data_IF_576318511100
#
_entry.id   IF_576318511100
#
_cell.length_a   1.000
_cell.length_b   1.000
_cell.length_c   1.000
_cell.angle_alpha   90.00
_cell.angle_beta   90.00
_cell.angle_gamma   90.00
#
_symmetry.space_group_name_H-M   'P 1'
#
loop_
_entity.id
_entity.type
_entity.pdbx_description
1 polymer ?
#
# COMPACT_ATOMS: atom_id res chain seq x y z
N UNK A 1 2.51 -2.67 -15.34
CA UNK A 1 3.20 -1.96 -15.30
C UNK A 1 4.36 -2.33 -14.32
N UNK A 2 6.01 -2.82 -14.54
CA UNK A 2 6.71 -3.46 -13.64
C UNK A 2 6.53 -2.24 -12.50
N UNK A 3 7.46 -2.27 -11.48
CA UNK A 3 7.10 -1.84 -10.24
C UNK A 3 7.97 -1.58 -10.10
N UNK A 4 8.13 -0.11 -10.20
CA UNK A 4 8.84 0.95 -10.18
C UNK A 4 8.89 1.30 -8.64
N UNK A 5 10.00 1.02 -7.85
CA UNK A 5 9.70 1.79 -6.89
C UNK A 5 9.86 3.10 -6.85
N UNK A 6 8.43 4.16 -7.05
CA UNK A 6 8.92 5.31 -7.11
C UNK A 6 9.84 5.89 -7.48
N UNK A 7 10.29 7.23 -7.77
CA UNK A 7 11.77 7.94 -7.47
C UNK A 7 10.35 9.40 -7.26
N UNK A 8 10.41 8.56 -5.57
CA UNK A 8 9.77 10.33 -4.66
C UNK A 8 9.94 11.80 -4.66
N UNK A 9 11.12 11.50 -5.34
CA UNK A 9 11.51 12.77 -6.32
C UNK A 9 11.17 13.33 -7.60
N UNK A 10 10.08 12.74 -8.31
CA UNK A 10 9.40 13.19 -9.31
C UNK A 10 8.30 13.90 -9.02
N UNK A 11 8.31 15.08 -10.07
CA UNK A 11 6.67 15.59 -10.10
C UNK A 11 5.34 15.24 -10.34
N UNK A 12 5.57 14.01 -11.65
CA UNK A 12 4.93 13.29 -11.57
C UNK A 12 3.74 12.30 -10.67
N UNK A 13 4.86 11.70 -9.68
CA UNK A 13 4.54 10.99 -8.72
C UNK A 13 3.22 11.36 -7.94
N UNK A 14 4.15 13.15 -7.63
CA UNK A 14 3.12 13.58 -6.60
C UNK A 14 1.71 14.16 -7.35
N UNK A 15 2.10 14.76 -8.96
CA UNK A 15 0.90 14.84 -9.49
C UNK A 15 -0.70 13.79 -9.52
N UNK A 16 0.15 12.30 -9.62
CA UNK A 16 -0.75 11.09 -9.33
C UNK A 16 -1.00 11.45 -7.94
N UNK A 17 -0.21 11.27 -6.82
CA UNK A 17 -1.05 11.47 -5.95
C UNK A 17 -2.05 13.12 -5.50
N UNK A 18 -1.52 13.45 -5.88
CA UNK A 18 -2.28 14.83 -5.22
C UNK A 18 -3.91 15.17 -6.24
N UNK A 19 -3.71 14.09 -7.47
CA UNK A 19 -4.93 13.78 -8.37
C UNK A 19 -6.31 12.72 -8.01
N UNK A 20 -5.41 12.08 -7.26
CA UNK A 20 -6.25 11.57 -6.09
C UNK A 20 -7.23 12.11 -5.03
N UNK A 21 -8.67 12.53 -5.75
CA UNK A 21 -9.30 12.89 -5.03
C UNK A 21 -9.58 12.56 -3.75
N UNK A 22 -10.22 11.07 -3.69
CA UNK A 22 -10.53 10.00 -2.66
C UNK A 22 -9.51 10.23 -1.52
N UNK A 23 -8.34 9.96 -1.72
CA UNK A 23 -7.15 9.63 -0.61
C UNK A 23 -6.65 11.36 -0.18
N UNK A 24 -6.87 12.38 -1.15
CA UNK A 24 -6.46 13.67 -0.47
C UNK A 24 -8.06 13.79 0.45
N UNK A 25 -8.85 14.06 0.11
CA UNK A 25 -9.87 14.01 1.04
C UNK A 25 -10.52 13.51 2.04
N UNK A 26 -9.99 12.35 1.80
CA UNK A 26 -10.23 11.52 3.02
C UNK A 26 -9.24 11.82 4.42
N UNK A 27 -7.67 12.19 3.58
CA UNK A 27 -6.90 12.56 4.79
C UNK A 27 -7.52 14.17 5.02
N UNK A 28 -8.02 14.85 4.48
CA UNK A 28 -8.30 16.12 4.87
C UNK A 28 -9.20 16.13 5.85
N UNK A 29 -10.31 14.91 5.57
CA UNK A 29 -11.57 14.78 6.59
C UNK A 29 -10.84 14.14 7.72
N UNK A 30 -9.74 13.62 7.87
CA UNK A 30 -9.65 12.74 9.32
C UNK A 30 -8.70 13.92 9.83
N UNK A 31 -7.77 14.07 8.82
CA UNK A 31 -6.91 15.57 10.11
C UNK A 31 -8.40 16.63 10.50
N UNK A 32 -9.04 16.78 10.00
CA UNK A 32 -9.58 17.90 10.33
C UNK A 32 -10.72 17.72 11.27
N UNK A 33 -11.48 16.51 11.38
CA UNK A 33 -11.71 15.89 12.87
C UNK A 33 -10.77 15.48 14.06
N UNK A 34 -9.92 15.26 13.93
CA UNK A 34 -8.84 14.57 15.03
C UNK A 34 -7.83 15.83 15.78
N UNK A 35 -6.76 16.57 14.54
CA UNK A 35 -6.34 17.57 14.70
C UNK A 35 -6.97 18.75 15.56
N UNK A 36 -6.66 19.01 16.84
CA UNK A 36 -7.34 20.37 17.16
C UNK A 36 -6.64 21.61 17.74
N UNK A 37 -7.24 22.37 18.03
CA UNK A 37 -6.61 24.23 17.81
C UNK A 37 -5.29 24.06 19.37
N UNK A 38 -4.16 24.57 18.75
CA UNK A 38 -3.01 24.39 19.30
C UNK A 38 -2.39 23.15 19.25
N UNK A 39 -2.63 22.28 18.68
CA UNK A 39 -1.72 20.78 18.97
C UNK A 39 -0.28 20.91 17.84
N UNK A 40 0.09 20.55 18.28
CA UNK A 40 1.49 19.36 17.80
C UNK A 40 1.58 18.62 16.78
N UNK A 41 1.88 19.06 15.46
CA UNK A 41 1.29 17.93 14.46
C UNK A 41 3.23 17.47 14.03
N UNK A 42 3.13 15.91 13.46
CA UNK A 42 4.66 15.62 12.96
C UNK A 42 3.70 15.19 11.35
N UNK A 43 4.69 15.59 10.67
CA UNK A 43 3.46 14.77 9.46
C UNK A 43 5.08 13.87 8.66
N UNK A 44 4.98 12.80 8.52
CA UNK A 44 6.07 12.00 8.12
C UNK A 44 5.89 11.58 6.46
N UNK A 45 6.78 12.36 6.21
CA UNK A 45 6.54 11.77 4.24
C UNK A 45 5.94 12.75 3.58
N UNK A 46 6.54 13.84 3.98
CA UNK A 46 5.69 15.16 3.75
C UNK A 46 5.40 15.77 2.72
N UNK A 47 6.44 15.27 1.29
CA UNK A 47 6.33 14.94 -0.18
C UNK A 47 5.78 16.59 -0.58
N UNK A 48 5.02 17.29 -0.81
CA UNK A 48 4.31 18.27 -1.52
C UNK A 48 3.95 19.00 0.01
N UNK A 49 3.92 18.82 0.57
CA UNK A 49 3.47 19.43 2.16
C UNK A 49 1.45 19.73 2.33
N UNK A 50 1.02 19.04 1.40
CA UNK A 50 -0.33 18.64 1.44
C UNK A 50 -0.93 18.46 3.17
N UNK A 51 -0.21 17.12 3.73
CA UNK A 51 -0.55 17.12 4.68
C UNK A 51 -0.46 18.31 5.84
N UNK A 52 0.34 18.42 5.95
CA UNK A 52 1.27 19.65 6.45
C UNK A 52 0.30 20.62 7.03
N UNK A 53 -0.39 21.39 5.49
CA UNK A 53 -0.91 22.25 5.35
C UNK A 53 -2.13 22.21 5.64
N UNK A 54 -2.92 20.98 5.37
CA UNK A 54 -4.22 20.44 5.49
C UNK A 54 -4.35 20.46 7.90
N UNK A 55 -2.86 20.12 8.32
CA UNK A 55 -3.18 20.16 9.37
C UNK A 55 -3.09 21.38 10.57
N UNK A 56 -2.48 22.87 9.65
CA UNK A 56 -2.29 23.97 10.32
C UNK A 56 -3.87 24.59 9.84
N UNK A 57 -4.49 24.14 8.50
CA UNK A 57 -6.00 24.54 8.74
C UNK A 57 -6.95 24.17 9.65
N UNK A 58 -6.82 22.85 10.04
CA UNK A 58 -7.34 22.48 11.24
C UNK A 58 -7.02 23.02 12.64
N UNK A 59 -6.18 24.03 12.47
CA UNK A 59 -5.76 24.29 13.71
C UNK A 59 -4.55 24.34 14.67
N UNK A 60 -3.67 23.59 14.23
CA UNK A 60 -2.15 23.48 14.61
C UNK A 60 -1.55 24.21 14.69
N UNK A 61 -0.81 24.52 15.97
CA UNK A 61 -0.28 25.69 15.92
C UNK A 61 1.18 25.63 15.72
N UNK A 62 1.64 23.82 14.98
CA UNK A 62 3.01 24.14 14.81
C UNK A 62 3.22 22.65 14.03
N UNK A 63 3.66 22.39 12.91
CA UNK A 63 3.84 21.25 12.14
C UNK A 63 5.36 20.86 12.03
N UNK A 64 5.45 19.30 12.07
CA UNK A 64 7.10 19.21 11.77
C UNK A 64 6.84 17.87 10.50
N UNK A 65 7.12 18.59 9.65
CA UNK A 65 7.38 17.90 7.74
C UNK A 65 8.32 17.40 7.69
N UNK A 66 8.61 16.25 7.80
CA UNK A 66 9.91 15.35 7.78
C UNK A 66 9.80 14.84 6.24
N UNK A 67 10.90 14.89 5.33
CA UNK A 67 10.75 14.56 4.28
C UNK A 67 12.00 14.45 3.39
N UNK A 68 12.31 13.10 3.31
CA UNK A 68 14.30 12.94 2.93
C UNK A 68 14.52 13.54 1.48
N UNK A 69 13.35 13.51 0.76
CA UNK A 69 13.79 14.19 -0.90
C UNK A 69 14.15 15.33 -1.43
N UNK A 70 14.56 16.02 -2.04
CA UNK A 70 14.69 17.66 -2.76
C UNK A 70 13.30 18.11 -3.06
N UNK A 71 11.67 17.16 -3.17
CA UNK A 71 10.14 17.90 -3.20
C UNK A 71 10.11 18.59 -2.02
N UNK A 72 10.29 18.38 -0.87
CA UNK A 72 10.30 19.34 0.22
C UNK A 72 10.35 20.99 -0.05
N UNK A 73 11.49 21.24 -0.80
CA UNK A 73 11.94 22.58 -1.38
C UNK A 73 10.51 23.18 -2.27
N UNK A 74 9.96 22.39 -2.68
CA UNK A 74 8.70 22.66 -3.26
C UNK A 74 7.64 22.64 -2.55
N UNK A 75 7.47 22.06 -1.37
CA UNK A 75 6.68 21.77 -0.30
C UNK A 75 6.71 23.25 0.99
N UNK A 76 7.95 23.55 0.83
CA UNK A 76 7.70 24.90 1.51
C UNK A 76 7.99 26.22 0.79
N UNK A 77 7.51 26.34 -0.63
CA UNK A 77 7.25 27.12 -1.29
C UNK A 77 5.58 27.49 -1.71
N UNK A 78 5.59 26.08 -1.70
CA UNK A 78 3.68 25.96 -1.73
C UNK A 78 3.36 26.87 -0.27
N UNK A 79 3.62 26.39 0.72
CA UNK A 79 3.22 26.61 1.71
C UNK A 79 3.59 28.04 2.27
N UNK A 80 4.35 28.52 1.67
CA UNK A 80 5.14 30.16 1.74
C UNK A 80 3.70 31.10 0.87
N UNK A 81 3.66 30.01 -0.46
CA UNK A 81 2.94 30.97 -1.11
C UNK A 81 1.23 30.97 -0.91
N UNK A 82 0.82 30.21 0.07
CA UNK A 82 -0.39 30.11 0.68
C UNK A 82 -0.68 30.76 2.02
N UNK A 83 0.69 31.31 2.42
CA UNK A 83 0.64 31.68 3.97
C UNK A 83 0.67 31.00 5.14
N UNK A 84 1.21 29.92 4.99
CA UNK A 84 0.76 28.86 6.01
C UNK A 84 2.31 28.66 6.45
N UNK A 85 3.24 29.04 6.04
CA UNK A 85 5.08 28.14 6.22
C UNK A 85 5.31 29.00 7.58
N UNK A 86 5.13 29.87 8.09
CA UNK A 86 5.07 30.42 9.50
C UNK A 86 4.77 28.99 10.28
N UNK A 87 4.00 28.30 10.71
CA UNK A 87 3.45 27.40 11.27
C UNK A 87 4.35 25.62 10.59
N UNK A 88 4.52 26.07 9.62
CA UNK A 88 5.34 24.68 9.27
C UNK A 88 6.52 24.72 9.41
N UNK A 89 7.36 23.76 10.24
CA UNK A 89 8.86 23.31 9.82
C UNK A 89 9.41 22.30 9.21
N UNK A 90 9.80 22.45 7.94
CA UNK A 90 10.61 21.61 6.93
C UNK A 90 11.59 20.95 7.42
N UNK A 91 11.60 19.81 7.50
CA UNK A 91 12.99 19.10 8.25
C UNK A 91 13.48 18.15 6.98
N UNK A 92 14.45 18.35 6.26
CA UNK A 92 15.11 17.35 5.35
C UNK A 92 15.68 16.04 6.01
N UNK A 93 15.16 15.02 5.87
CA UNK A 93 15.88 13.84 6.25
C UNK A 93 14.80 12.66 6.30
N UNK A 94 15.49 11.63 6.85
CA UNK A 94 14.29 10.11 7.50
C UNK A 94 13.96 10.32 8.88
N UNK A 95 12.86 10.18 9.08
CA UNK A 95 11.89 10.34 10.67
C UNK A 95 12.79 9.58 11.68
N UNK A 96 13.71 8.80 11.33
CA UNK A 96 14.87 7.87 12.46
C UNK A 96 15.86 8.65 12.57
N UNK A 97 16.48 9.62 11.50
CA UNK A 97 17.50 10.25 11.53
C UNK A 97 17.59 11.77 12.36
N UNK A 98 16.41 12.45 12.29
CA UNK A 98 15.98 13.95 12.42
C UNK A 98 15.60 13.73 13.73
N UNK A 99 16.18 14.83 14.27
CA UNK A 99 15.20 15.00 15.90
C UNK A 99 14.04 16.06 15.70
N UNK A 100 12.89 15.93 16.97
CA UNK A 100 11.63 16.37 16.79
C UNK A 100 12.04 17.32 18.43
N UNK A 101 12.41 19.07 18.15
CA UNK A 101 12.20 19.43 19.46
C UNK A 101 10.90 19.89 20.70
N UNK A 102 9.77 18.81 20.14
CA UNK A 102 8.61 18.61 21.15
C UNK A 102 8.18 17.16 20.51
N UNK A 103 7.22 17.21 21.64
CA UNK A 103 6.57 15.65 21.36
C UNK A 103 4.80 15.89 20.74
N UNK A 104 4.37 15.91 19.83
CA UNK A 104 3.52 15.75 18.95
C UNK A 104 1.97 15.27 19.53
N UNK A 105 1.35 15.86 19.60
CA UNK A 105 -0.07 15.65 19.69
C UNK A 105 -0.86 14.56 18.81
N UNK A 106 -0.13 14.33 17.45
CA UNK A 106 -0.80 14.04 16.73
C UNK A 106 0.57 13.68 15.48
N UNK A 107 0.76 12.30 14.98
CA UNK A 107 1.08 12.35 14.05
C UNK A 107 0.30 11.72 12.68
N UNK A 108 0.48 12.30 10.99
CA UNK A 108 0.03 12.11 10.16
C UNK A 108 0.86 11.76 9.01
N UNK A 109 0.81 10.68 8.55
CA UNK A 109 1.85 9.93 7.60
C UNK A 109 0.76 9.27 6.21
N UNK A 110 0.92 9.72 5.48
CA UNK A 110 0.88 8.81 3.97
C UNK A 110 1.78 8.00 3.47
N UNK A 111 1.56 6.82 3.88
CA UNK A 111 3.07 5.90 3.59
C UNK A 111 2.59 4.36 3.33
N UNK A 112 1.19 4.43 2.33
CA UNK A 112 0.55 3.39 1.80
C UNK A 112 1.26 3.14 0.21
N UNK A 113 1.96 2.42 -0.01
CA UNK A 113 2.16 1.52 -1.32
C UNK A 113 1.16 0.39 -1.60
N UNK A 114 1.41 0.06 -2.77
CA UNK A 114 0.62 -0.81 -3.56
C UNK A 114 0.30 -1.92 -2.41
N UNK A 115 -0.91 -2.75 -1.95
CA UNK A 115 -1.21 -3.38 -1.28
C UNK A 115 -0.96 -2.84 0.52
N UNK A 116 -0.62 -1.65 0.63
CA UNK A 116 -0.52 -0.73 1.33
C UNK A 116 1.48 -0.67 1.86
N UNK A 117 1.76 -2.06 2.41
CA UNK A 117 2.97 -2.12 3.38
C UNK A 117 4.19 -2.58 1.79
N UNK A 118 4.12 -2.56 0.52
CA UNK A 118 5.22 -2.82 -0.04
C UNK A 118 6.54 -2.13 0.05
N UNK A 119 6.73 -0.97 0.08
CA UNK A 119 7.24 0.10 0.08
C UNK A 119 8.11 -0.26 1.32
N UNK A 120 7.73 -0.63 2.50
CA UNK A 120 8.60 -0.82 3.38
C UNK A 120 8.55 0.47 4.50
N UNK A 121 7.58 1.03 4.59
CA UNK A 121 7.57 2.61 5.12
C UNK A 121 7.36 2.41 6.31
N UNK A 122 6.66 1.32 6.71
CA UNK A 122 5.84 1.33 8.50
C UNK A 122 7.00 1.32 9.51
N UNK A 123 8.38 0.48 9.37
CA UNK A 123 9.07 1.00 10.49
C UNK A 123 10.07 2.58 10.70
N UNK A 124 9.26 3.21 9.53
CA UNK A 124 9.61 4.87 9.91
C UNK A 124 8.80 5.21 10.48
N UNK A 125 7.27 5.16 10.27
CA UNK A 125 6.54 5.51 10.87
C UNK A 125 6.56 5.68 12.22
N UNK A 126 6.54 4.04 12.40
CA UNK A 126 7.13 3.56 13.86
C UNK A 126 7.74 4.26 14.95
N UNK A 127 9.13 4.30 14.09
CA UNK A 127 10.35 5.16 14.38
C UNK A 127 10.08 6.68 15.14
N UNK A 128 9.03 7.36 14.03
CA UNK A 128 8.75 8.54 14.63
C UNK A 128 7.62 8.49 16.13
N UNK A 129 6.75 7.19 15.56
CA UNK A 129 5.69 6.99 16.86
C UNK A 129 6.26 7.20 18.17
N UNK A 130 7.82 6.58 18.21
CA UNK A 130 8.01 6.08 19.68
C UNK A 130 8.77 7.51 19.75
N UNK A 131 10.02 8.16 19.22
CA UNK A 131 10.27 8.86 19.21
C UNK A 131 9.62 10.98 19.66
N UNK A 132 8.45 10.80 18.84
CA UNK A 132 7.60 12.17 18.74
C UNK A 132 6.76 11.94 19.39
N UNK A 133 5.71 10.62 19.25
CA UNK A 133 4.14 11.09 19.70
C UNK A 133 4.17 11.27 21.33
N UNK A 134 3.19 11.78 21.89
CA UNK A 134 2.75 11.50 23.39
C UNK A 134 2.22 10.41 23.63
N UNK A 135 2.35 10.32 25.06
CA UNK A 135 1.69 8.76 25.56
C UNK A 135 -0.10 8.86 25.04
N UNK A 136 -0.69 9.98 25.20
CA UNK A 136 -2.32 9.93 24.48
C UNK A 136 -2.41 10.45 23.20
N UNK A 137 -1.17 10.48 22.13
CA UNK A 137 -1.41 11.19 21.02
C UNK A 137 -1.65 9.78 20.20
N UNK A 138 -2.41 10.82 18.82
CA UNK A 138 -3.04 10.20 18.02
C UNK A 138 -2.29 9.84 17.05
N UNK A 139 -2.39 8.88 15.87
CA UNK A 139 -1.70 8.34 14.77
C UNK A 139 -2.87 8.67 13.61
N UNK A 140 -2.29 8.87 12.17
CA UNK A 140 -3.41 8.87 11.25
C UNK A 140 -2.85 8.48 9.93
N UNK A 141 -3.11 7.34 9.45
CA UNK A 141 -4.13 6.53 9.89
C UNK A 141 -3.95 5.39 11.33
N UNK A 142 -4.97 5.05 11.93
CA UNK A 142 -4.47 4.19 13.29
C UNK A 142 -4.44 3.05 13.13
N UNK A 143 -5.00 2.36 11.66
CA UNK A 143 -5.06 1.02 11.77
C UNK A 143 -4.51 0.83 10.38
N UNK A 144 -4.32 0.13 9.53
CA UNK A 144 -4.27 -0.32 8.12
C UNK A 144 -5.10 -1.77 8.24
N UNK A 145 -5.68 -2.25 7.70
CA UNK A 145 -6.14 -3.85 6.97
C UNK A 145 -6.34 -4.38 6.06
N UNK A 146 -5.15 -5.63 5.83
CA UNK A 146 -5.24 -6.16 4.62
C UNK A 146 -6.51 -7.23 4.17
N UNK A 147 -6.64 -7.37 3.24
CA UNK A 147 -7.77 -7.90 2.56
C UNK A 147 -7.10 -8.92 1.21
N UNK A 148 -7.78 -10.03 1.51
CA UNK A 148 -7.84 -10.97 -0.11
C UNK A 148 -9.34 -11.86 -0.54
N UNK A 149 -9.38 -11.91 -1.46
CA UNK A 149 -10.28 -12.80 -2.66
C UNK A 149 -9.74 -13.13 -3.52
N UNK A 150 -10.22 -14.69 -3.43
CA UNK A 150 -10.31 -15.32 -4.67
C UNK A 150 -10.44 -14.79 -5.97
N UNK A 151 -9.86 -14.33 -6.90
CA UNK A 151 -10.42 -13.65 -8.16
C UNK A 151 -10.59 -14.30 -9.21
N UNK A 152 -11.51 -14.16 -10.32
CA UNK A 152 -11.68 -14.87 -11.62
C UNK A 152 -11.11 -13.10 -12.31
N UNK A 153 -9.99 -13.24 -13.86
CA UNK A 153 -9.81 -12.04 -14.37
C UNK A 153 -8.74 -12.85 -15.80
N UNK A 154 -9.81 -13.15 -16.69
CA UNK A 154 -8.88 -13.65 -17.68
C UNK A 154 -8.12 -12.94 -18.44
N UNK A 155 -8.91 -12.06 -18.71
CA UNK A 155 -8.18 -10.43 -19.46
C UNK A 155 -6.94 -10.02 -19.25
N UNK A 156 -7.23 -9.94 -17.64
CA UNK A 156 -5.70 -9.27 -16.80
C UNK A 156 -5.03 -10.52 -16.93
N UNK A 157 -5.07 -11.84 -17.00
CA UNK A 157 -4.05 -12.81 -16.30
C UNK A 157 -3.89 -12.92 -18.30
N UNK A 158 -4.12 -12.93 -19.48
CA UNK A 158 -4.11 -13.05 -20.69
C UNK A 158 -2.75 -11.58 -20.48
N UNK A 159 -3.09 -10.62 -20.44
CA UNK A 159 -2.32 -9.51 -20.80
C UNK A 159 -0.82 -9.71 -19.99
N UNK A 160 -1.04 -10.15 -18.41
CA UNK A 160 0.31 -9.82 -17.86
C UNK A 160 1.41 -11.34 -17.84
N UNK A 161 0.51 -12.72 -18.12
CA UNK A 161 1.13 -13.86 -18.34
C UNK A 161 1.16 -14.54 -19.76
N UNK A 162 -0.46 -15.19 -19.86
CA UNK A 162 -0.52 -16.12 -20.85
C UNK A 162 0.03 -15.82 -22.41
N UNK A 163 -0.14 -14.29 -22.97
CA UNK A 163 0.34 -13.82 -23.71
C UNK A 163 2.06 -14.34 -24.14
N UNK A 164 2.54 -14.21 -23.28
CA UNK A 164 4.08 -14.59 -23.06
C UNK A 164 4.72 -16.30 -23.93
N UNK A 165 3.63 -16.50 -23.64
CA UNK A 165 3.67 -18.13 -23.89
C UNK A 165 3.38 -18.28 -25.44
N UNK A 166 2.60 -17.50 -26.02
CA UNK A 166 2.52 -17.43 -27.44
C UNK A 166 3.93 -16.99 -28.42
N UNK A 167 5.30 -17.05 -27.78
CA UNK A 167 6.00 -16.44 -28.52
C UNK A 167 6.34 -15.90 -28.96
N UNK A 168 6.11 -14.76 -28.83
CA UNK A 168 5.77 -13.13 -29.69
C UNK A 168 6.93 -13.04 -30.68
N UNK A 169 7.42 -12.42 -31.63
CA UNK A 169 8.04 -12.61 -32.38
C UNK A 169 8.90 -13.68 -32.86
N UNK A 170 8.25 -14.93 -32.61
CA UNK A 170 9.01 -16.20 -32.97
C UNK A 170 9.93 -16.90 -31.71
N UNK A 171 10.30 -16.01 -30.33
CA UNK A 171 10.77 -16.21 -29.78
C UNK A 171 10.18 -16.60 -28.53
N UNK A 172 10.60 -17.96 -27.74
CA UNK A 172 10.35 -18.29 -26.63
C UNK A 172 10.31 -17.57 -25.15
N UNK A 173 9.30 -17.00 -24.83
CA UNK A 173 9.64 -16.21 -23.21
C UNK A 173 8.51 -16.97 -22.40
N UNK A 174 8.42 -17.74 -22.22
CA UNK A 174 8.20 -18.81 -21.37
C UNK A 174 8.91 -18.92 -19.83
N UNK A 175 10.10 -18.08 -19.30
CA UNK A 175 10.46 -17.74 -18.38
C UNK A 175 10.17 -16.17 -18.10
N UNK A 176 9.81 -15.61 -18.84
CA UNK A 176 9.32 -14.37 -18.62
C UNK A 176 7.83 -14.40 -18.37
N UNK A 177 7.13 -15.24 -19.02
CA UNK A 177 5.58 -15.76 -18.40
C UNK A 177 6.38 -15.81 -16.86
N UNK A 178 7.09 -16.99 -16.63
CA UNK A 178 8.08 -17.73 -15.12
C UNK A 178 7.25 -16.33 -14.32
N UNK A 179 7.90 -15.72 -14.42
CA UNK A 179 8.63 -13.97 -13.69
C UNK A 179 7.51 -13.53 -13.70
N UNK A 180 6.66 -12.73 -14.48
CA UNK A 180 5.18 -12.43 -14.44
C UNK A 180 3.73 -13.15 -13.26
N UNK A 181 4.42 -14.71 -13.40
CA UNK A 181 3.42 -15.34 -12.46
C UNK A 181 3.74 -15.14 -11.26
N UNK A 182 4.89 -14.86 -10.77
CA UNK A 182 5.51 -15.15 -9.64
C UNK A 182 5.89 -13.21 -8.90
N UNK A 183 5.27 -12.70 -9.95
CA UNK A 183 5.35 -11.17 -9.33
C UNK A 183 3.83 -10.60 -8.82
N UNK A 184 3.79 -9.47 -8.45
CA UNK A 184 2.43 -8.88 -8.07
C UNK A 184 2.30 -7.66 -9.03
N UNK A 185 1.10 -7.40 -9.76
CA UNK A 185 0.28 -6.55 -10.81
C UNK A 185 -1.09 -5.51 -10.16
N UNK A 186 -0.60 -4.27 -10.40
CA UNK A 186 -1.97 -3.41 -9.95
C UNK A 186 -2.92 -3.52 -11.11
N UNK A 187 -4.25 -4.00 -10.75
CA UNK A 187 -5.15 -4.25 -11.39
C UNK A 187 -6.11 -3.40 -10.79
N UNK A 188 -7.39 -2.88 -11.60
CA UNK A 188 -8.58 -2.62 -11.40
C UNK A 188 -9.35 -4.15 -11.37
N UNK A 189 -10.20 -4.60 -10.45
CA UNK A 189 -11.07 -5.84 -10.43
C UNK A 189 -12.39 -4.98 -9.99
N UNK A 190 -13.28 -5.15 -10.63
CA UNK A 190 -14.84 -5.50 -10.58
C UNK A 190 -15.23 -6.16 -9.16
N UNK A 191 -16.05 -5.96 -8.40
CA UNK A 191 -16.95 -6.94 -7.64
C UNK A 191 -17.14 -8.20 -8.29
N UNK A 192 -17.94 -8.16 -9.51
CA UNK A 192 -18.10 -9.44 -10.36
C UNK A 192 -16.93 -10.21 -10.79
N UNK A 193 -15.62 -9.87 -10.63
CA UNK A 193 -14.44 -10.65 -10.58
C UNK A 193 -14.04 -11.91 -9.57
N UNK A 194 -14.71 -11.67 -7.97
CA UNK A 194 -14.84 -11.97 -6.97
C UNK A 194 -15.12 -13.57 -6.96
N UNK A 195 -14.61 -14.51 -6.42
CA UNK A 195 -14.65 -15.96 -6.62
C UNK A 195 -15.53 -16.35 -5.27
N UNK A 196 -14.48 -15.11 -3.59
CA UNK A 196 -15.21 -15.74 -2.84
C UNK A 196 -15.25 -14.52 -1.86
N UNK A 197 -15.83 -14.68 -0.62
CA UNK A 197 -16.04 -13.16 0.22
C UNK A 197 -14.68 -12.87 0.57
N UNK A 198 -14.67 -11.32 0.29
CA UNK A 198 -13.21 -10.86 0.90
C UNK A 198 -13.08 -11.24 2.56
N UNK A 199 -11.69 -11.91 2.78
CA UNK A 199 -11.21 -12.21 4.04
C UNK A 199 -10.03 -10.95 4.29
N UNK A 200 -10.16 -10.57 6.11
CA UNK A 200 -8.79 -9.43 6.23
C UNK A 200 -8.29 -10.62 6.72
N UNK A 201 -7.15 -10.43 6.40
CA UNK A 201 -5.91 -11.38 6.72
C UNK A 201 -4.99 -10.94 7.87
N UNK A 202 -4.76 -9.54 8.02
CA UNK A 202 -4.18 -9.01 9.64
C UNK A 202 -4.66 -7.27 9.41
N UNK A 203 -4.71 -6.86 10.45
CA UNK A 203 -4.78 -5.91 10.94
C UNK A 203 -3.73 -5.52 11.29
N UNK A 204 -2.85 -4.16 10.82
CA UNK A 204 -1.65 -3.26 11.48
C UNK A 204 -2.25 -2.07 11.89
N UNK A 205 -2.31 -2.28 14.02
CA UNK A 205 -2.63 -1.06 14.69
C UNK A 205 -1.41 -0.61 14.69
N UNK A 206 -1.17 0.78 14.14
CA UNK A 206 -0.17 1.92 14.08
C UNK A 206 0.05 2.20 15.58
N UNK A 207 -0.64 1.95 16.83
CA UNK A 207 0.34 2.07 18.43
C UNK A 207 1.09 0.96 18.61
N UNK A 208 1.39 -0.20 17.92
CA UNK A 208 2.09 -1.34 17.99
C UNK A 208 2.93 -1.65 17.41
N UNK A 209 2.43 -1.66 15.95
CA UNK A 209 2.85 -1.84 14.93
C UNK A 209 4.46 -1.50 14.87
N UNK A 210 5.69 -2.62 14.23
CA UNK A 210 6.87 -2.41 14.25
C UNK A 210 7.41 -2.41 12.98
N UNK A 211 7.21 -3.60 12.44
CA UNK A 211 7.60 -4.02 10.73
C UNK A 211 6.51 -4.55 10.32
N UNK A 212 6.65 -5.05 8.98
CA UNK A 212 5.90 -5.40 7.79
C UNK A 212 5.25 -6.57 7.88
N UNK A 213 6.54 -7.72 8.50
CA UNK A 213 6.10 -8.98 8.63
C UNK A 213 5.29 -9.99 9.20
N UNK A 214 4.85 -10.29 8.42
CA UNK A 214 3.48 -11.82 9.06
C UNK A 214 3.48 -12.82 7.85
N UNK A 215 2.86 -13.80 8.56
CA UNK A 215 2.59 -14.80 8.31
C UNK A 215 1.00 -15.87 8.70
N UNK A 216 0.48 -15.84 7.55
CA UNK A 216 -1.39 -16.29 7.74
C UNK A 216 -1.70 -17.35 7.06
N UNK A 217 -2.51 -18.29 7.64
CA UNK A 217 -3.44 -19.13 7.06
C UNK A 217 -4.76 -18.71 6.87
N UNK A 218 -5.35 -18.72 5.71
CA UNK A 218 -7.02 -18.88 5.68
C UNK A 218 -7.85 -19.42 5.19
N UNK A 219 -8.62 -20.00 5.23
CA UNK A 219 -10.20 -20.79 4.25
C UNK A 219 -10.57 -19.98 3.39
N UNK A 220 -10.81 -20.22 2.29
CA UNK A 220 -12.09 -19.31 1.68
C UNK A 220 -12.68 -20.15 1.01
N UNK A 221 -14.27 -19.69 0.98
CA UNK A 221 -15.30 -20.55 0.67
C UNK A 221 -15.84 -20.15 -0.76
N UNK A 222 -15.69 -20.87 -1.68
CA UNK A 222 -15.73 -20.53 -3.32
C UNK A 222 -17.04 -20.08 -3.27
N UNK A 223 -18.18 -18.55 -4.11
CA UNK A 223 -19.40 -18.20 -3.65
C UNK A 223 -19.80 -18.66 -5.00
N UNK A 224 -19.00 -18.81 -5.91
CA UNK A 224 -19.97 -19.29 -7.48
C UNK A 224 -18.97 -20.06 -8.35
N UNK A 225 -19.21 -20.60 -8.95
CA UNK A 225 -18.26 -21.34 -10.39
C UNK A 225 -17.60 -20.18 -11.02
N UNK A 226 -16.60 -20.93 -11.73
CA UNK A 226 -15.32 -19.81 -12.50
C UNK A 226 -13.96 -20.43 -12.78
N UNK A 227 -13.00 -19.73 -13.05
CA UNK A 227 -12.00 -19.79 -13.05
C UNK A 227 -11.13 -19.30 -11.92
N UNK A 228 -10.40 -19.50 -11.13
CA UNK A 228 -8.95 -18.90 -10.14
C UNK A 228 -8.55 -18.24 -11.29
N UNK A 229 -7.55 -17.27 -11.15
CA UNK A 229 -6.44 -16.71 -11.66
C UNK A 229 -5.74 -16.74 -11.11
N UNK A 230 -6.04 -16.15 -8.98
CA UNK A 230 -5.17 -15.97 -8.23
C UNK A 230 -5.83 -14.96 -7.05
N UNK A 231 -5.13 -14.40 -5.84
CA UNK A 231 -5.96 -13.34 -5.58
C UNK A 231 -5.76 -11.87 -5.82
N UNK A 232 -6.69 -11.42 -5.48
CA UNK A 232 -7.20 -9.80 -5.36
C UNK A 232 -7.01 -9.13 -4.15
N UNK A 233 -5.94 -8.55 -3.99
CA UNK A 233 -5.61 -7.69 -2.95
C UNK A 233 -5.70 -6.40 -2.33
N UNK A 234 -6.34 -6.06 -1.45
CA UNK A 234 -6.56 -4.60 -1.16
C UNK A 234 -6.24 -4.00 0.10
N UNK A 235 -6.61 -2.47 0.51
CA UNK A 235 -6.51 -2.39 1.97
C UNK A 235 -7.47 -1.26 2.49
N UNK A 236 -7.84 -1.21 3.76
CA UNK A 236 -8.40 -0.30 4.43
C UNK A 236 -7.65 0.15 5.31
N UNK A 237 -7.56 1.84 5.12
CA UNK A 237 -6.85 2.60 6.05
C UNK A 237 -7.93 3.30 6.84
N UNK A 238 -7.55 3.00 8.67
CA UNK A 238 -8.76 3.45 9.37
C UNK A 238 -8.22 4.54 10.18
N UNK A 239 -9.23 5.46 10.25
CA UNK A 239 -8.68 6.99 10.98
C UNK A 239 -9.54 7.13 11.61
N UNK A 240 -9.48 7.61 13.56
CA UNK A 240 -10.32 8.13 14.66
C UNK A 240 -11.61 8.23 13.90
N UNK A 241 -12.66 8.40 14.61
CA UNK A 241 -13.81 8.72 14.44
C UNK A 241 -14.66 7.97 13.25
N UNK A 242 -14.37 7.17 12.60
CA UNK A 242 -14.73 5.70 11.70
C UNK A 242 -14.66 6.64 10.48
N UNK A 243 -13.34 7.41 10.21
CA UNK A 243 -13.32 7.80 8.54
C UNK A 243 -12.17 7.00 8.10
N UNK A 244 -12.94 6.25 7.02
CA UNK A 244 -12.18 4.61 6.35
C UNK A 244 -11.48 5.29 4.57
N UNK A 245 -10.48 5.45 4.41
CA UNK A 245 -10.47 5.13 3.04
C UNK A 245 -9.76 3.41 2.63
N UNK A 246 -11.11 3.12 1.57
CA UNK A 246 -11.01 2.05 1.25
C UNK A 246 -10.84 1.46 -0.17
N UNK A 247 -9.69 0.66 -0.43
CA UNK A 247 -9.38 0.32 -1.93
C UNK A 247 -9.61 -0.76 -2.75
N UNK A 248 -11.49 -1.22 -2.19
CA UNK A 248 -12.03 -2.84 -2.51
C UNK A 248 -12.28 -2.31 -3.78
N UNK A 249 -12.69 -3.33 -4.23
CA UNK A 249 -13.48 -3.31 -6.04
C UNK A 249 -14.36 -2.85 -6.47
N UNK A 250 -15.25 -2.90 -5.46
CA UNK A 250 -16.55 -2.17 -5.15
C UNK A 250 -16.50 -0.10 -4.64
N UNK A 251 -15.25 0.31 -4.36
CA UNK A 251 -15.08 1.56 -4.11
C UNK A 251 -15.24 2.67 -4.88
N UNK A 252 -15.03 3.46 -4.50
CA UNK A 252 -14.39 4.63 -5.86
C UNK A 252 -12.84 4.57 -5.88
N UNK A 253 -12.71 4.34 -7.11
CA UNK A 253 -11.49 3.99 -7.61
C UNK A 253 -10.31 5.01 -7.23
N UNK A 254 -9.20 4.65 -6.82
CA UNK A 254 -8.10 5.39 -6.38
C UNK A 254 -7.17 4.89 -7.18
N UNK A 255 -5.27 5.62 -6.79
CA UNK A 255 -4.75 5.08 -8.17
C UNK A 255 -3.72 3.92 -7.49
N UNK A 256 -4.07 3.65 -6.06
CA UNK A 256 -4.07 2.07 -5.41
C UNK A 256 -4.41 1.06 -6.17
N UNK A 257 -5.43 1.27 -7.09
CA UNK A 257 -6.31 0.30 -7.38
C UNK A 257 -6.07 -1.15 -6.75
N UNK A 258 -6.05 -2.21 -7.52
CA UNK A 258 -5.88 -3.61 -6.43
C UNK A 258 -4.50 -4.22 -6.90
N UNK A 259 -4.09 -5.10 -5.64
CA UNK A 259 -3.51 -5.46 -6.34
C UNK A 259 -3.71 -7.11 -6.32
N UNK A 260 -2.86 -7.93 -7.72
CA UNK A 260 -3.33 -9.44 -8.25
C UNK A 260 -2.02 -10.16 -8.24
N UNK A 261 -2.01 -11.03 -7.30
CA UNK A 261 -1.07 -12.24 -6.78
C UNK A 261 -1.29 -13.23 -7.78
N UNK A 262 -1.04 -13.32 -8.79
CA UNK A 262 -1.54 -14.27 -9.94
C UNK A 262 -1.38 -16.08 -9.79
N UNK A 263 -1.80 -17.08 -9.90
CA UNK A 263 -1.24 -18.71 -9.86
C UNK A 263 -0.78 -19.11 -11.34
N UNK A 264 0.30 -20.02 -10.97
CA UNK A 264 1.11 -20.02 -12.41
C UNK A 264 -0.24 -20.60 -13.26
N UNK A 265 -1.01 -21.35 -13.44
CA UNK A 265 -2.18 -22.10 -14.28
C UNK A 265 -3.45 -22.39 -13.41
N UNK A 266 -4.51 -21.42 -14.26
CA UNK A 266 -5.47 -20.80 -13.77
C UNK A 266 -6.34 -22.40 -13.74
N UNK A 267 -7.30 -22.30 -12.65
CA UNK A 267 -8.12 -23.69 -12.46
C UNK A 267 -9.56 -23.32 -12.16
N UNK A 268 -10.63 -24.48 -12.71
CA UNK A 268 -11.83 -24.45 -12.47
C UNK A 268 -12.01 -24.86 -11.03
N UNK A 269 -12.83 -24.20 -10.64
CA UNK A 269 -13.66 -24.13 -9.59
C UNK A 269 -15.22 -24.11 -9.35
N UNK A 270 -16.01 -24.71 -8.29
CA UNK A 270 -16.99 -24.79 -8.36
C UNK A 270 -17.66 -24.23 -6.88
N UNK A 271 -18.74 -23.28 -7.12
CA UNK A 271 -19.41 -23.19 -5.69
C UNK A 271 -19.18 -24.10 -4.45
N UNK A 272 -19.03 -23.81 -3.54
CA UNK A 272 -18.77 -24.13 -2.20
C UNK A 272 -17.01 -25.22 -2.13
N UNK A 273 -16.51 -25.19 -2.88
CA UNK A 273 -15.47 -25.38 -3.27
C UNK A 273 -14.47 -24.58 -1.91
N UNK A 274 -13.57 -25.70 -1.22
CA UNK A 274 -12.78 -24.84 -0.22
C UNK A 274 -10.90 -24.86 -0.35
N UNK A 275 -10.67 -23.78 -0.25
CA UNK A 275 -9.24 -23.60 -0.46
C UNK A 275 -8.80 -22.69 0.53
N UNK A 276 -7.63 -23.22 0.93
CA UNK A 276 -6.30 -22.46 1.65
C UNK A 276 -5.21 -21.78 0.98
N UNK A 277 -5.56 -20.58 1.90
CA UNK A 277 -4.39 -19.99 1.61
C UNK A 277 -3.75 -19.79 2.27
N UNK A 278 -2.18 -19.74 1.73
CA UNK A 278 -1.12 -19.07 2.86
C UNK A 278 -0.59 -17.73 2.31
N UNK A 279 -0.47 -16.62 3.47
CA UNK A 279 0.00 -15.56 2.99
C UNK A 279 1.38 -14.90 3.47
N UNK A 280 2.25 -14.22 3.24
CA UNK A 280 3.47 -14.34 3.94
C UNK A 280 3.84 -12.78 3.53
N UNK A 281 3.76 -11.46 4.29
CA UNK A 281 4.77 -10.49 3.71
C UNK A 281 6.24 -10.27 4.80
N UNK A 282 7.39 -10.30 4.24
CA UNK A 282 8.70 -10.90 4.35
C UNK A 282 9.82 -9.25 3.97
N UNK A 283 9.77 -8.45 5.09
CA UNK A 283 10.58 -7.30 4.69
C UNK A 283 11.65 -7.10 4.48
N UNK A 284 12.60 -7.03 3.51
CA UNK A 284 14.13 -5.93 3.40
C UNK A 284 14.28 -4.64 4.03
N UNK A 285 15.32 -4.54 3.85
CA UNK A 285 15.60 -2.83 4.02
C UNK A 285 14.81 -1.83 3.26
N UNK A 286 14.44 -2.23 2.08
CA UNK A 286 13.76 -1.22 0.55
C UNK A 286 12.04 -1.86 0.74
N UNK A 287 11.71 -2.87 0.78
CA UNK A 287 10.50 -3.42 0.14
C UNK A 287 10.04 -4.59 1.18
N UNK A 288 8.86 -4.92 1.02
CA UNK A 288 8.49 -6.10 1.49
C UNK A 288 8.08 -6.91 0.32
N UNK A 289 8.33 -8.39 0.39
CA UNK A 289 8.21 -9.57 -0.66
C UNK A 289 6.94 -10.14 -0.10
N UNK A 290 6.52 -10.36 -0.84
CA UNK A 290 4.96 -11.23 -0.57
C UNK A 290 5.30 -12.96 -1.25
N UNK A 291 4.80 -14.30 -0.35
CA UNK A 291 4.70 -15.14 -0.68
C UNK A 291 3.32 -15.18 -0.73
N UNK A 292 2.82 -16.19 -1.88
CA UNK A 292 1.40 -16.65 -1.30
C UNK A 292 1.40 -18.20 -1.95
N UNK A 293 1.22 -19.15 -1.77
CA UNK A 293 0.21 -20.65 -1.42
C UNK A 293 -1.45 -20.64 -1.14
N UNK A 294 -1.75 -21.09 -2.89
CA UNK A 294 -3.08 -21.35 -2.71
C UNK A 294 -3.86 -23.31 -3.06
N UNK A 295 -3.04 -23.16 -2.11
CA UNK A 295 -4.06 -25.03 -1.90
C UNK A 295 -5.42 -25.55 -2.41
N UNK A 296 -5.95 -26.25 -3.16
CA UNK A 296 -7.02 -26.35 -3.49
C UNK A 296 -7.76 -27.88 -3.12
N UNK A 297 -7.97 -27.71 -2.10
CA UNK A 297 -8.40 -29.50 -1.71
C UNK A 297 -9.10 -30.15 -2.38
N UNK A 298 -9.91 -29.57 -2.65
CA UNK A 298 -10.47 -31.06 -3.84
C UNK A 298 -10.43 -31.27 -5.22
N UNK A 299 -9.05 -30.79 -5.80
CA UNK A 299 -8.33 -31.38 -6.75
C UNK A 299 -7.41 -31.50 -6.78
N UNK A 300 -6.96 -32.87 -5.83
CA UNK A 300 -6.04 -33.67 -6.11
C UNK A 300 -4.87 -32.86 -5.28
N UNK A 301 -5.15 -31.57 -4.23
CA UNK A 301 -4.24 -30.97 -3.42
C UNK A 301 -3.12 -30.40 -4.42
N UNK A 302 -3.67 -30.29 -5.42
CA UNK A 302 -2.68 -29.24 -6.58
C UNK A 302 -2.41 -27.67 -5.53
N UNK A 303 -1.46 -27.23 -5.47
CA UNK A 303 -0.77 -26.55 -4.65
C UNK A 303 0.14 -25.40 -5.93
N UNK A 304 -0.71 -23.86 -5.59
CA UNK A 304 0.59 -23.12 -6.75
C UNK A 304 1.06 -21.66 -5.34
N UNK A 305 2.42 -21.78 -5.65
CA UNK A 305 3.18 -20.78 -4.91
C UNK A 305 3.85 -19.97 -5.97
N UNK A 306 3.08 -18.47 -5.02
CA UNK A 306 3.99 -17.47 -5.77
C UNK A 306 4.91 -17.08 -4.90
N UNK A 307 6.23 -16.26 -5.34
CA UNK A 307 7.36 -15.88 -4.43
C UNK A 307 7.77 -14.22 -5.34
N UNK A 308 8.01 -12.87 -5.01
CA UNK A 308 8.05 -12.22 -5.55
C UNK A 308 9.68 -12.05 -5.48
N UNK A 309 10.40 -12.77 -4.89
CA UNK A 309 11.82 -13.04 -4.49
C UNK A 309 12.44 -13.50 -5.67
N UNK A 310 11.95 -14.31 -6.53
CA UNK A 310 11.74 -15.23 -7.51
C UNK A 310 12.70 -14.33 -9.19
N UNK A 311 11.60 -13.51 -8.60
CA UNK A 311 11.69 -11.95 -9.93
C UNK A 311 12.63 -10.85 -9.88
N UNK A 312 13.58 -11.27 -8.93
CA UNK A 312 14.57 -10.30 -8.21
C UNK A 312 15.65 -10.51 -9.34
N UNK A 313 15.87 -9.67 -10.69
CA UNK A 313 17.27 -8.91 -11.62
C UNK A 313 17.71 -8.21 -10.45
N UNK A 314 19.05 -8.24 -10.01
CA UNK A 314 19.88 -8.15 -9.21
C UNK A 314 19.73 -6.45 -9.59
N UNK A 315 19.62 -5.92 -8.12
CA UNK A 315 19.20 -3.94 -7.95
C UNK A 315 20.76 -3.66 -8.60
N UNK A 316 21.56 -4.08 -8.72
CA UNK A 316 22.92 -3.38 -9.17
C UNK A 316 23.11 -2.90 -10.46
N UNK A 317 21.92 -2.67 -11.47
CA UNK A 317 21.58 -1.84 -12.59
C UNK A 317 20.72 -0.48 -12.27
N UNK A 318 20.78 0.02 -11.69
CA UNK A 318 19.52 0.77 -11.28
C UNK A 318 20.64 2.19 -10.16
N UNK A 319 22.35 2.59 -10.24
CA UNK A 319 22.51 3.43 -9.63
C UNK A 319 23.13 3.93 -10.95
N UNK A 320 22.36 4.88 -11.59
CA UNK A 320 22.97 6.06 -12.74
C UNK A 320 21.63 7.10 -12.69
#
# INVERSE_FOLDING_TARGET
>A
MSFFIPKYDSLRIHDLMLSDSIRTQTYQRAIKANVKDGDVVVDVGTGTGILAMFTVKAGARKVYAIEPTGIINLAQRIAKTNGLGDQIEFIMGRAEDVDSPEKADCIVSEWLGVFAIQENMLPSVASARERFLKPEGKMLPEKVSLFLSLVENEESYEEKITRWNRKPYGIDYSDFAFCQANDTHVITFASNNLLSDPACIIDIDMRYAIDSNFRIEKLFKVQRDGICHGLAGWFQAIFPEGIILNTAPEQPWTEWCQTFFPISEPIQVNQGDEIIVRFAAEADNKVVHFVWEIAFMNLKGATFIGDTRKVKFSTDYFSI
#
